data_IF_068130770932
#
_entry.id   IF_068130770932
#
_cell.length_a   1.000
_cell.length_b   1.000
_cell.length_c   1.000
_cell.angle_alpha   90.00
_cell.angle_beta   90.00
_cell.angle_gamma   90.00
#
_symmetry.space_group_name_H-M   'P 1'
#
loop_
_entity.id
_entity.type
_entity.pdbx_description
1 polymer ?
#
# COMPACT_ATOMS: atom_id res chain seq x y z
N UNK A 1 -14.18 -29.54 18.59
CA UNK A 1 -13.31 -28.48 18.13
C UNK A 1 -12.68 -28.40 19.26
N UNK A 2 -11.05 -28.17 19.29
CA UNK A 2 -10.17 -28.07 20.47
C UNK A 2 -10.05 -26.50 19.82
N UNK A 3 -10.92 -25.60 21.06
CA UNK A 3 -10.74 -24.23 20.16
C UNK A 3 -9.52 -23.62 21.35
N UNK A 4 -9.09 -24.33 22.25
CA UNK A 4 -7.75 -24.25 23.13
C UNK A 4 -6.83 -23.96 22.78
N UNK A 5 -6.09 -24.95 21.40
CA UNK A 5 -5.12 -25.23 20.76
C UNK A 5 -4.72 -23.71 19.91
N UNK A 6 -6.21 -22.98 19.54
CA UNK A 6 -6.27 -22.53 18.53
C UNK A 6 -6.44 -20.74 18.81
N UNK A 7 -6.82 -20.54 20.06
CA UNK A 7 -6.39 -18.75 20.38
C UNK A 7 -5.64 -18.91 22.06
N UNK A 8 -5.13 -20.00 22.47
CA UNK A 8 -4.00 -19.64 23.78
C UNK A 8 -2.62 -20.60 23.55
N UNK A 9 -2.22 -20.79 22.80
CA UNK A 9 -0.32 -19.99 22.97
C UNK A 9 0.18 -19.06 22.68
N UNK A 10 0.70 -18.51 23.43
CA UNK A 10 1.80 -17.74 23.27
C UNK A 10 2.45 -18.49 24.26
N UNK A 11 3.77 -19.46 24.03
CA UNK A 11 4.57 -20.13 24.66
C UNK A 11 5.53 -20.30 23.39
N UNK A 12 6.95 -19.38 24.29
CA UNK A 12 8.09 -19.67 23.26
C UNK A 12 8.12 -19.43 21.77
N UNK A 13 7.03 -20.53 21.30
CA UNK A 13 7.03 -20.91 19.84
C UNK A 13 5.67 -20.25 19.57
N UNK A 14 5.89 -19.24 18.92
CA UNK A 14 4.91 -18.75 17.73
C UNK A 14 4.91 -19.90 16.80
N UNK A 15 3.69 -19.72 16.18
CA UNK A 15 3.87 -20.63 14.64
C UNK A 15 4.82 -19.92 13.63
N UNK A 16 5.76 -20.30 13.40
CA UNK A 16 7.24 -19.61 12.26
C UNK A 16 6.70 -19.32 11.33
N UNK A 17 5.23 -18.97 10.76
CA UNK A 17 4.58 -18.62 9.74
C UNK A 17 3.84 -17.86 9.69
N UNK A 18 3.00 -17.04 10.73
CA UNK A 18 2.39 -15.81 10.66
C UNK A 18 3.41 -14.75 10.88
N UNK A 19 3.93 -13.74 10.45
CA UNK A 19 4.61 -12.78 10.69
C UNK A 19 4.33 -11.09 10.50
N UNK A 20 2.79 -11.57 9.82
CA UNK A 20 2.12 -10.32 10.04
C UNK A 20 1.81 -9.66 11.37
N UNK A 21 2.37 -8.63 12.22
CA UNK A 21 1.91 -8.07 13.17
C UNK A 21 0.32 -7.48 13.13
N UNK A 22 -0.19 -7.60 12.00
CA UNK A 22 -1.57 -6.83 12.09
C UNK A 22 -2.37 -8.09 12.65
N UNK A 23 -1.87 -9.27 11.25
CA UNK A 23 -2.53 -10.69 11.68
C UNK A 23 -2.46 -11.28 12.92
N UNK A 24 -1.57 -10.85 14.04
CA UNK A 24 -1.49 -11.31 15.22
C UNK A 24 -1.96 -10.84 16.24
N UNK A 25 -2.64 -9.37 16.06
CA UNK A 25 -3.23 -8.61 16.57
C UNK A 25 -4.61 -8.83 16.29
N UNK A 26 -4.97 -8.95 15.05
CA UNK A 26 -6.68 -9.64 15.09
C UNK A 26 -6.81 -10.76 15.43
N UNK A 27 -5.60 -11.98 15.61
CA UNK A 27 -5.69 -12.95 16.23
C UNK A 27 -5.68 -13.05 17.51
N UNK A 28 -5.09 -12.19 18.23
CA UNK A 28 -5.69 -11.94 19.76
C UNK A 28 -6.87 -11.29 19.88
N UNK A 29 -6.88 -10.76 18.95
CA UNK A 29 -8.89 -9.91 19.28
C UNK A 29 -10.14 -10.94 18.76
N UNK A 30 -9.55 -11.86 18.68
CA UNK A 30 -10.12 -12.99 18.01
C UNK A 30 -11.27 -12.81 16.83
N UNK A 31 -10.80 -11.90 15.91
CA UNK A 31 -11.13 -11.37 15.21
C UNK A 31 -10.68 -12.73 13.47
N UNK A 32 -9.90 -12.92 13.42
CA UNK A 32 -9.63 -13.68 12.38
C UNK A 32 -9.46 -15.78 13.71
N UNK A 33 -9.37 -16.35 12.54
CA UNK A 33 -8.60 -17.70 12.82
C UNK A 33 -7.74 -18.06 12.22
N UNK A 34 -6.12 -18.60 12.29
CA UNK A 34 -5.55 -19.44 11.08
C UNK A 34 -6.00 -20.96 11.19
N UNK A 35 -6.63 -21.52 9.82
CA UNK A 35 -6.88 -23.01 9.77
C UNK A 35 -5.23 -23.31 9.20
N UNK A 36 -4.49 -24.02 9.66
CA UNK A 36 -3.00 -24.89 9.09
C UNK A 36 -3.39 -25.68 8.18
N UNK A 37 -4.46 -27.05 8.03
CA UNK A 37 -4.30 -27.93 7.75
C UNK A 37 -4.71 -27.18 6.25
N UNK A 38 -5.87 -25.97 6.00
CA UNK A 38 -6.03 -25.39 4.78
C UNK A 38 -4.77 -24.17 4.31
N UNK A 39 -4.37 -23.84 5.46
CA UNK A 39 -3.17 -22.78 5.07
C UNK A 39 -4.03 -21.50 4.79
N UNK A 40 -4.98 -21.24 5.44
CA UNK A 40 -6.06 -19.92 5.08
C UNK A 40 -6.20 -19.37 6.68
N UNK A 41 -6.84 -17.88 6.48
CA UNK A 41 -6.91 -17.30 7.86
C UNK A 41 -8.39 -17.14 7.56
N UNK A 42 -9.43 -17.54 8.35
CA UNK A 42 -10.88 -17.53 8.37
C UNK A 42 -11.29 -15.99 9.35
N UNK A 43 -11.62 -15.33 8.57
CA UNK A 43 -12.51 -14.02 9.39
C UNK A 43 -13.72 -14.62 10.36
N UNK A 44 -13.85 -14.15 11.33
CA UNK A 44 -15.04 -14.17 12.54
C UNK A 44 -15.72 -12.85 12.44
N UNK A 45 -16.89 -13.57 12.64
CA UNK A 45 -18.21 -12.22 12.79
C UNK A 45 -18.05 -11.12 13.02
N UNK A 46 -16.93 -10.90 14.05
CA UNK A 46 -16.73 -9.94 15.10
C UNK A 46 -15.85 -9.01 14.17
N UNK A 47 -14.65 -9.69 13.03
CA UNK A 47 -14.16 -8.55 12.39
C UNK A 47 -14.82 -8.08 10.77
N UNK A 48 -15.98 -8.65 11.20
CA UNK A 48 -17.03 -7.97 9.79
C UNK A 48 -18.11 -6.70 10.62
N UNK A 49 -18.15 -7.00 11.46
CA UNK A 49 -19.25 -5.96 12.44
C UNK A 49 -18.66 -5.09 12.89
N UNK A 50 -17.00 -4.80 12.95
CA UNK A 50 -16.22 -4.05 13.04
C UNK A 50 -15.96 -3.14 11.90
N UNK A 51 -15.28 -3.70 11.01
CA UNK A 51 -14.94 -3.84 9.25
C UNK A 51 -16.06 -2.49 8.59
N UNK A 52 -17.22 -3.18 9.28
CA UNK A 52 -18.68 -2.38 8.94
C UNK A 52 -18.66 -1.28 9.36
N UNK A 53 -18.32 -0.78 10.85
CA UNK A 53 -18.07 0.14 11.64
C UNK A 53 -17.27 1.31 10.89
N UNK A 54 -16.12 0.68 10.90
CA UNK A 54 -14.93 1.67 10.06
C UNK A 54 -15.43 1.83 8.59
N UNK A 55 -15.88 1.40 7.89
CA UNK A 55 -16.46 1.79 6.21
C UNK A 55 -17.35 2.66 6.20
N UNK A 56 -18.69 2.61 7.19
CA UNK A 56 -19.22 3.80 7.78
C UNK A 56 -18.66 4.87 7.90
N UNK A 57 -17.48 5.12 8.39
CA UNK A 57 -16.75 6.03 8.85
C UNK A 57 -16.25 6.67 7.54
N UNK A 58 -15.97 5.79 7.14
CA UNK A 58 -15.45 6.19 5.60
C UNK A 58 -16.14 6.89 4.69
N UNK A 59 -17.18 5.84 4.30
CA UNK A 59 -18.80 6.42 3.42
C UNK A 59 -19.04 7.74 4.05
N UNK A 60 -19.22 8.34 5.07
CA UNK A 60 -19.82 9.52 5.50
C UNK A 60 -19.06 10.39 4.86
N UNK A 61 -17.38 10.40 5.61
CA UNK A 61 -16.32 11.17 5.18
C UNK A 61 -16.58 11.59 3.73
N UNK A 62 -16.87 10.74 3.00
CA UNK A 62 -16.86 10.60 1.09
C UNK A 62 -17.70 11.39 1.08
N UNK A 63 -19.02 11.30 1.65
CA UNK A 63 -20.43 11.84 1.43
C UNK A 63 -20.09 13.75 1.20
N UNK A 64 -19.08 14.34 2.48
CA UNK A 64 -18.81 15.05 2.19
C UNK A 64 -18.21 16.29 1.28
N UNK A 65 -17.42 14.97 0.62
CA UNK A 65 -16.51 15.76 -0.59
C UNK A 65 -17.38 16.01 -1.86
N UNK A 66 -18.33 14.88 -1.70
CA UNK A 66 -19.19 14.60 -3.36
C UNK A 66 -20.96 15.55 -3.34
N UNK A 67 -20.93 16.46 -3.84
CA UNK A 67 -21.76 17.43 -3.96
C UNK A 67 -21.81 17.70 -5.37
N UNK A 68 -22.13 16.47 -6.47
CA UNK A 68 -22.75 15.42 -6.69
C UNK A 68 -22.14 14.66 -7.74
N UNK A 69 -21.32 14.05 -7.30
CA UNK A 69 -20.54 12.93 -8.61
C UNK A 69 -19.67 11.86 -8.09
N UNK A 70 -20.36 11.47 -7.22
CA UNK A 70 -20.23 9.76 -6.34
C UNK A 70 -19.83 8.89 -7.43
N UNK A 71 -18.92 7.91 -7.80
CA UNK A 71 -18.56 6.81 -8.79
C UNK A 71 -18.46 5.47 -7.65
N UNK A 72 -19.18 5.28 -6.95
CA UNK A 72 -18.94 4.13 -6.38
C UNK A 72 -18.48 2.79 -6.77
N UNK A 73 -17.30 2.01 -7.54
CA UNK A 73 -16.79 1.00 -8.04
C UNK A 73 -16.40 0.28 -7.08
N UNK A 74 -16.63 -1.04 -7.05
CA UNK A 74 -16.39 -1.91 -5.98
C UNK A 74 -16.25 -3.35 -7.12
N UNK A 75 -14.58 -2.98 -7.49
CA UNK A 75 -14.35 -3.87 -8.84
C UNK A 75 -13.11 -4.65 -8.08
N UNK A 76 -12.94 -6.39 -8.98
CA UNK A 76 -11.66 -6.79 -8.18
C UNK A 76 -10.96 -6.59 -8.95
N UNK A 77 -10.49 -5.95 -9.83
CA UNK A 77 -9.33 -5.28 -10.59
C UNK A 77 -9.29 -3.60 -11.23
N UNK A 78 -8.53 -3.25 -11.18
CA UNK A 78 -8.22 -1.73 -11.67
C UNK A 78 -8.61 -1.81 -13.09
N UNK A 79 -8.65 -3.09 -14.10
CA UNK A 79 -9.33 -3.30 -15.78
C UNK A 79 -10.38 -2.87 -15.74
N UNK A 80 -11.25 -4.11 -14.72
CA UNK A 80 -12.68 -4.03 -14.73
C UNK A 80 -13.12 -2.33 -14.35
N UNK A 81 -12.25 -1.87 -13.41
CA UNK A 81 -12.89 -0.87 -13.08
C UNK A 81 -12.77 0.51 -14.30
N UNK A 82 -11.55 0.40 -15.26
CA UNK A 82 -10.93 0.72 -16.84
C UNK A 82 -12.10 0.52 -17.69
N UNK A 83 -12.75 -0.52 -17.64
CA UNK A 83 -13.40 -0.85 -18.93
C UNK A 83 -14.92 -0.03 -18.38
N UNK A 84 -15.43 -0.28 -17.17
CA UNK A 84 -16.81 0.37 -16.45
C UNK A 84 -16.46 1.55 -17.04
N UNK A 85 -15.64 2.44 -16.48
CA UNK A 85 -15.48 4.01 -16.61
C UNK A 85 -15.36 4.52 -18.09
N UNK A 86 -14.15 3.65 -18.95
CA UNK A 86 -14.73 3.75 -20.63
C UNK A 86 -15.76 3.99 -20.92
N UNK A 87 -16.37 3.40 -21.28
CA UNK A 87 -18.27 3.20 -21.44
C UNK A 87 -19.21 4.21 -21.04
N UNK A 88 -18.60 4.78 -19.96
CA UNK A 88 -19.45 5.73 -18.79
C UNK A 88 -19.37 7.04 -19.69
N UNK A 89 -17.80 7.50 -19.68
CA UNK A 89 -17.29 8.67 -19.98
C UNK A 89 -18.10 9.58 -21.02
N UNK A 90 -18.57 8.60 -22.12
CA UNK A 90 -19.48 9.25 -22.99
C UNK A 90 -20.97 10.19 -22.36
N UNK A 91 -21.11 9.58 -21.56
CA UNK A 91 -22.59 10.18 -20.90
C UNK A 91 -22.77 11.09 -19.70
N UNK A 92 -21.56 11.15 -19.22
CA UNK A 92 -21.58 12.35 -18.25
C UNK A 92 -21.99 13.32 -17.68
N UNK A 93 -23.47 14.26 -18.08
CA UNK A 93 -24.60 15.10 -17.93
C UNK A 93 -25.38 14.51 -16.97
N UNK A 94 -25.64 12.89 -16.69
CA UNK A 94 -26.64 12.52 -16.59
C UNK A 94 -26.63 11.34 -16.25
N UNK A 95 -26.31 11.28 -15.16
CA UNK A 95 -26.73 10.03 -13.81
C UNK A 95 -25.72 9.90 -12.41
N UNK A 96 -26.60 9.78 -11.19
CA UNK A 96 -25.73 9.42 -9.78
C UNK A 96 -25.53 8.03 -10.31
N UNK A 97 -23.99 7.27 -10.35
CA UNK A 97 -23.97 5.74 -10.24
C UNK A 97 -23.75 5.19 -8.75
N UNK A 98 -24.43 4.49 -8.14
CA UNK A 98 -24.06 3.50 -7.34
C UNK A 98 -24.05 2.27 -7.91
N UNK A 99 -23.01 1.63 -7.70
CA UNK A 99 -23.19 0.14 -7.91
C UNK A 99 -22.37 -0.71 -6.52
N UNK A 100 -23.51 -1.18 -5.76
CA UNK A 100 -23.07 -2.29 -4.91
C UNK A 100 -23.08 -3.64 -5.47
N UNK A 101 -21.90 -4.22 -5.37
CA UNK A 101 -22.04 -5.56 -5.77
C UNK A 101 -21.63 -5.93 -4.20
N UNK A 102 -23.08 -7.12 -4.03
CA UNK A 102 -22.51 -7.94 -3.05
C UNK A 102 -21.58 -9.03 -3.01
N UNK A 103 -20.50 -8.58 -2.08
CA UNK A 103 -19.35 -9.66 -2.22
C UNK A 103 -19.53 -11.27 -2.69
N UNK A 104 -19.12 -11.18 -3.71
CA UNK A 104 -18.85 -13.05 -4.50
C UNK A 104 -17.46 -13.46 -3.81
N UNK A 105 -18.11 -14.42 -2.67
CA UNK A 105 -16.70 -14.83 -2.12
C UNK A 105 -16.13 -16.10 -3.09
N UNK A 106 -15.38 -15.99 -3.91
CA UNK A 106 -14.45 -17.46 -4.35
C UNK A 106 -13.06 -17.03 -3.83
N UNK A 107 -12.72 -18.32 -2.85
CA UNK A 107 -11.14 -18.73 -2.75
C UNK A 107 -10.45 -19.35 -3.88
N UNK A 108 -10.05 -18.81 -5.01
CA UNK A 108 -8.85 -19.22 -5.67
C UNK A 108 -7.23 -19.54 -5.27
N UNK A 109 -8.06 -21.12 -5.12
CA UNK A 109 -6.41 -21.95 -4.36
C UNK A 109 -4.79 -21.26 -5.03
N UNK A 110 -4.32 -20.28 -5.34
CA UNK A 110 -3.18 -19.61 -6.14
C UNK A 110 -2.16 -19.31 -5.05
N UNK A 111 -0.82 -19.68 -5.05
CA UNK A 111 0.04 -18.73 -3.97
C UNK A 111 0.17 -17.73 -4.70
N UNK A 112 0.03 -16.31 -4.37
CA UNK A 112 -0.18 -14.63 -4.97
C UNK A 112 1.30 -14.12 -4.15
N UNK A 113 2.17 -13.84 -5.15
CA UNK A 113 3.56 -13.48 -4.42
C UNK A 113 3.25 -11.87 -4.19
N UNK A 114 2.11 -11.38 -4.27
CA UNK A 114 2.18 -9.94 -4.63
C UNK A 114 1.33 -9.67 -3.25
N UNK A 115 1.56 -8.27 -2.64
CA UNK A 115 0.84 -7.64 -1.48
C UNK A 115 -0.81 -7.98 -1.37
N UNK A 116 -1.37 -8.52 -0.64
CA UNK A 116 -2.58 -8.96 -1.34
C UNK A 116 -3.51 -7.56 -1.13
N UNK A 117 -4.15 -7.25 -2.51
CA UNK A 117 -5.14 -6.04 -2.72
C UNK A 117 -6.39 -7.07 -2.26
N UNK A 118 -7.06 -6.88 -0.54
CA UNK A 118 -8.28 -8.33 -0.68
C UNK A 118 -8.89 -7.44 -0.86
N UNK A 119 -10.02 -8.50 -1.23
CA UNK A 119 -11.84 -8.57 -1.52
C UNK A 119 -12.33 -7.65 -1.18
N UNK A 120 -11.78 -7.06 0.22
CA UNK A 120 -12.37 -6.27 1.25
C UNK A 120 -11.62 -5.09 1.29
N UNK A 121 -11.06 -4.59 0.54
CA UNK A 121 -10.67 -3.07 0.01
C UNK A 121 -11.44 -2.11 0.01
N UNK A 122 -11.52 -0.90 0.53
CA UNK A 122 -12.54 -0.31 0.00
C UNK A 122 -11.98 0.85 -0.97
N UNK A 123 -12.44 0.71 -2.01
CA UNK A 123 -12.54 1.57 -3.06
C UNK A 123 -13.35 3.11 -3.83
N UNK A 124 -12.76 3.73 -3.65
CA UNK A 124 -13.83 4.91 -4.07
C UNK A 124 -12.98 5.83 -5.27
N UNK A 125 -13.89 6.07 -6.41
CA UNK A 125 -13.61 6.92 -7.73
C UNK A 125 -14.35 8.20 -7.44
N UNK A 126 -14.09 9.08 -7.63
CA UNK A 126 -14.37 10.34 -7.59
C UNK A 126 -13.88 11.77 -8.41
N UNK A 127 -14.84 12.31 -8.98
CA UNK A 127 -14.15 13.30 -9.75
C UNK A 127 -14.22 14.59 -8.82
N UNK A 128 -13.36 15.75 -8.65
CA UNK A 128 -13.18 16.62 -8.03
C UNK A 128 -13.49 18.21 -9.24
N UNK A 129 -14.09 19.05 -8.67
CA UNK A 129 -14.57 19.99 -9.52
C UNK A 129 -13.10 20.83 -9.22
N UNK A 130 -12.80 20.83 -8.23
CA UNK A 130 -11.36 21.65 -7.65
C UNK A 130 -10.49 20.32 -7.70
N UNK A 131 -9.09 21.00 -7.80
CA UNK A 131 -8.00 20.11 -7.62
C UNK A 131 -7.99 20.11 -6.14
N UNK A 132 -7.68 18.76 -5.61
CA UNK A 132 -7.81 18.36 -4.23
C UNK A 132 -6.34 18.19 -3.72
N UNK A 133 -5.94 18.71 -2.33
CA UNK A 133 -5.11 18.32 -1.75
C UNK A 133 -5.18 17.31 -1.16
N UNK A 134 -4.26 16.00 -1.68
CA UNK A 134 -3.88 15.08 -1.33
C UNK A 134 -3.65 14.73 0.09
N UNK A 135 -2.96 15.58 0.67
CA UNK A 135 -2.19 15.44 2.26
C UNK A 135 -2.65 15.73 2.98
N UNK A 136 -3.87 17.27 2.55
CA UNK A 136 -5.23 17.70 3.82
C UNK A 136 -6.00 16.84 3.72
N UNK A 137 -6.63 16.18 2.41
CA UNK A 137 -7.45 15.06 2.04
C UNK A 137 -7.23 13.79 3.18
N UNK A 138 -6.05 12.98 2.96
CA UNK A 138 -5.42 11.91 3.92
C UNK A 138 -5.43 12.29 5.52
N UNK A 139 -4.87 13.41 5.51
CA UNK A 139 -4.69 14.05 6.91
C UNK A 139 -6.19 13.95 7.45
N UNK A 140 -7.22 14.59 7.20
CA UNK A 140 -8.66 14.65 7.46
C UNK A 140 -9.50 13.03 7.95
N UNK A 141 -8.85 12.05 6.52
CA UNK A 141 -9.54 10.87 6.48
C UNK A 141 -9.02 9.91 7.68
N UNK A 142 -7.22 10.09 8.21
CA UNK A 142 -6.98 9.67 8.95
C UNK A 142 -7.13 9.79 10.48
N UNK A 143 -7.20 11.38 10.72
CA UNK A 143 -7.57 11.57 12.08
C UNK A 143 -8.94 11.02 12.47
N UNK A 144 -10.34 10.91 11.66
CA UNK A 144 -11.24 10.02 11.73
C UNK A 144 -11.19 8.50 12.27
N UNK A 145 -9.66 7.82 11.94
CA UNK A 145 -10.05 6.58 12.37
C UNK A 145 -8.93 6.63 13.52
N UNK A 146 -7.62 7.24 13.78
CA UNK A 146 -6.56 6.92 14.39
C UNK A 146 -5.36 8.39 14.30
N UNK A 147 -5.37 9.52 15.56
CA UNK A 147 -4.81 10.31 15.39
C UNK A 147 -2.94 10.47 15.18
N UNK A 148 -2.21 8.87 15.66
CA UNK A 148 -1.37 8.49 15.54
C UNK A 148 -0.84 8.05 13.92
N UNK A 149 -1.71 7.74 12.92
CA UNK A 149 -1.13 7.43 11.65
C UNK A 149 -0.63 8.82 11.04
N UNK A 150 0.52 8.15 10.15
CA UNK A 150 0.95 8.78 9.95
C UNK A 150 1.11 9.10 7.87
N UNK A 151 0.50 10.90 7.63
CA UNK A 151 0.42 10.85 5.93
C UNK A 151 1.87 11.04 5.55
N UNK A 152 2.10 10.51 4.28
CA UNK A 152 3.02 10.71 3.58
C UNK A 152 2.63 10.59 2.31
N UNK A 153 3.61 12.20 1.49
CA UNK A 153 3.47 12.59 0.04
C UNK A 153 3.76 11.42 -0.78
N UNK A 154 3.42 11.26 -2.18
CA UNK A 154 3.48 10.30 -3.08
C UNK A 154 3.64 11.37 -4.30
N UNK A 155 4.30 10.26 -5.24
CA UNK A 155 4.22 10.91 -6.64
C UNK A 155 2.92 11.58 -7.21
N UNK A 156 2.03 10.77 -7.00
CA UNK A 156 0.44 10.98 -7.33
C UNK A 156 -0.47 11.07 -6.32
N UNK A 157 -0.21 11.67 -5.00
CA UNK A 157 -0.69 12.01 -3.98
C UNK A 157 -0.35 11.64 -2.78
N UNK A 158 -0.86 11.00 -1.85
CA UNK A 158 -0.43 10.59 -0.53
C UNK A 158 -1.12 8.95 0.12
N UNK A 159 -0.37 8.82 1.34
CA UNK A 159 -0.38 7.82 1.86
C UNK A 159 -0.69 7.63 3.35
N UNK A 160 -1.16 6.88 3.93
CA UNK A 160 -1.70 6.98 5.19
C UNK A 160 -0.88 5.64 5.46
N UNK A 161 -0.05 5.72 6.94
CA UNK A 161 0.82 4.61 7.28
C UNK A 161 0.32 4.75 8.50
N UNK A 162 0.14 3.13 9.25
CA UNK A 162 0.29 2.82 10.50
C UNK A 162 1.80 2.44 10.95
N UNK A 163 2.32 3.30 11.54
CA UNK A 163 3.69 3.43 12.39
C UNK A 163 4.04 2.28 13.17
N UNK A 164 2.48 2.12 13.92
CA UNK A 164 3.02 0.95 15.12
C UNK A 164 3.72 -0.54 14.55
N UNK A 165 3.96 -0.77 13.08
CA UNK A 165 4.55 -2.27 12.59
C UNK A 165 5.75 -1.80 12.40
N UNK A 166 6.37 -2.77 12.27
CA UNK A 166 7.69 -2.70 12.05
C UNK A 166 7.93 -2.99 10.60
N UNK A 167 7.03 -3.08 9.61
CA UNK A 167 7.14 -3.52 8.67
C UNK A 167 7.96 -2.23 7.37
N UNK A 168 8.65 -2.55 6.88
CA UNK A 168 9.58 -1.90 5.95
C UNK A 168 8.54 -1.41 4.53
N UNK A 169 7.80 -0.77 4.02
CA UNK A 169 7.26 -0.52 2.60
C UNK A 169 8.04 0.58 1.92
N UNK A 170 7.55 0.17 0.76
CA UNK A 170 8.42 1.44 -0.26
C UNK A 170 6.77 2.00 -0.83
N UNK A 171 7.08 3.63 -0.75
CA UNK A 171 6.43 4.17 -1.84
C UNK A 171 6.96 4.89 -2.73
N UNK A 172 6.74 5.27 -3.64
CA UNK A 172 6.94 6.37 -4.48
C UNK A 172 6.70 7.68 -4.58
N UNK A 173 7.87 8.63 -4.22
CA UNK A 173 7.93 9.85 -4.42
C UNK A 173 8.04 10.67 -5.60
N UNK A 174 7.16 12.04 -6.14
CA UNK A 174 7.45 12.89 -6.97
C UNK A 174 9.52 12.63 -6.60
N UNK A 175 9.88 13.19 -8.47
CA UNK A 175 10.44 12.90 -9.03
C UNK A 175 10.80 14.94 -9.27
N UNK A 176 12.10 15.37 -8.43
CA UNK A 176 12.22 16.82 -8.83
C UNK A 176 13.21 16.94 -9.73
N UNK A 177 13.27 17.87 -11.05
CA UNK A 177 14.25 17.92 -12.07
C UNK A 177 14.45 19.35 -11.89
N UNK A 178 15.59 19.92 -11.30
CA UNK A 178 16.30 21.05 -11.43
C UNK A 178 17.45 20.91 -12.04
N UNK A 179 17.45 21.77 -13.38
CA UNK A 179 18.26 21.81 -13.97
C UNK A 179 19.69 22.14 -13.23
N UNK A 180 20.62 21.64 -13.56
CA UNK A 180 22.40 22.16 -13.16
C UNK A 180 22.31 23.94 -13.31
N UNK A 181 23.27 24.65 -12.73
CA UNK A 181 23.17 25.61 -12.92
C UNK A 181 24.28 25.85 -13.98
N UNK A 182 24.27 26.10 -15.09
CA UNK A 182 24.73 26.12 -16.51
C UNK A 182 26.26 27.06 -15.95
N UNK A 183 26.54 28.20 -15.32
CA UNK A 183 27.44 28.95 -14.90
C UNK A 183 28.79 28.15 -14.20
N UNK A 184 28.43 26.88 -13.59
CA UNK A 184 29.35 26.18 -13.48
C UNK A 184 30.75 25.55 -14.34
N UNK A 185 31.64 25.90 -14.41
CA UNK A 185 32.57 25.21 -15.14
C UNK A 185 32.90 23.62 -14.96
N UNK A 186 32.27 23.25 -16.17
CA UNK A 186 32.69 21.19 -16.11
C UNK A 186 34.29 21.38 -16.71
N UNK A 187 34.59 20.29 -16.20
CA UNK A 187 36.16 20.21 -16.13
C UNK A 187 35.86 19.12 -17.31
N UNK A 188 37.34 18.61 -18.19
CA UNK A 188 36.61 17.46 -19.34
C UNK A 188 36.84 16.67 -19.02
N UNK A 189 36.25 15.59 -19.94
CA UNK A 189 35.74 14.64 -19.78
C UNK A 189 36.35 13.34 -19.79
N UNK A 190 37.15 12.27 -18.78
CA UNK A 190 37.94 11.37 -18.61
C UNK A 190 37.26 10.50 -18.27
N UNK A 191 38.14 8.96 -19.06
CA UNK A 191 37.68 8.31 -18.22
C UNK A 191 38.64 7.52 -17.57
N UNK A 192 38.03 6.84 -16.36
CA UNK A 192 38.87 6.31 -15.62
C UNK A 192 38.32 4.58 -14.53
N UNK A 193 39.69 4.28 -14.37
CA UNK A 193 39.85 2.51 -14.22
C UNK A 193 38.53 2.54 -12.92
N UNK A 194 37.84 1.47 -13.47
CA UNK A 194 36.70 0.73 -11.92
C UNK A 194 36.29 -0.23 -11.61
N UNK A 195 37.49 -1.15 -11.14
CA UNK A 195 37.60 -2.37 -11.26
C UNK A 195 36.31 -3.31 -10.57
N UNK A 196 35.23 -4.11 -10.96
CA UNK A 196 34.35 -4.62 -10.48
C UNK A 196 33.45 -3.66 -9.45
N UNK A 197 33.80 -2.52 -10.11
CA UNK A 197 32.22 -1.56 -9.67
C UNK A 197 30.83 -1.29 -10.94
N UNK A 198 30.42 -2.49 -10.58
CA UNK A 198 29.21 -2.62 -12.17
C UNK A 198 27.87 -2.08 -11.46
N UNK A 199 27.48 -1.72 -10.00
CA UNK A 199 26.46 -1.01 -9.27
C UNK A 199 26.53 0.40 -8.75
N UNK A 200 25.68 1.15 -9.07
CA UNK A 200 25.23 2.10 -8.30
C UNK A 200 25.86 2.74 -6.79
N UNK A 201 25.77 1.77 -5.97
CA UNK A 201 25.94 1.39 -4.97
C UNK A 201 27.39 2.27 -4.59
N UNK A 202 28.13 0.71 -5.51
CA UNK A 202 29.78 0.93 -5.46
C UNK A 202 30.21 1.71 -6.01
N UNK A 203 29.75 2.17 -7.20
CA UNK A 203 30.21 3.63 -8.08
C UNK A 203 30.48 4.90 -7.08
N UNK A 204 28.87 4.57 -6.33
CA UNK A 204 29.10 6.21 -5.42
C UNK A 204 30.03 6.03 -4.39
N UNK A 205 30.24 5.24 -3.70
CA UNK A 205 31.04 4.86 -3.02
C UNK A 205 32.99 5.05 -3.58
N UNK A 206 33.25 4.32 -4.71
CA UNK A 206 34.47 4.72 -5.88
C UNK A 206 34.79 5.90 -5.77
N UNK A 207 34.28 6.88 -6.61
CA UNK A 207 33.78 8.25 -7.08
C UNK A 207 33.95 9.38 -5.33
N UNK A 208 33.54 8.65 -4.48
CA UNK A 208 32.76 9.63 -4.05
C UNK A 208 31.79 10.57 -4.08
N UNK A 209 30.84 10.35 -4.79
CA UNK A 209 29.69 11.07 -5.06
C UNK A 209 28.58 10.54 -5.03
N UNK A 210 27.74 11.77 -4.67
CA UNK A 210 26.36 11.20 -4.25
C UNK A 210 25.40 10.01 -5.86
N UNK A 211 24.76 9.65 -5.65
CA UNK A 211 23.91 8.39 -6.60
C UNK A 211 23.35 9.29 -7.32
N UNK A 212 22.94 10.97 -7.14
CA UNK A 212 22.02 11.84 -8.01
C UNK A 212 23.15 12.66 -9.33
N UNK A 213 24.26 12.07 -8.90
CA UNK A 213 25.47 12.48 -9.69
C UNK A 213 25.78 11.31 -10.62
N UNK A 214 25.73 10.30 -10.69
CA UNK A 214 25.68 8.79 -11.25
C UNK A 214 24.51 9.21 -12.71
N UNK A 215 25.11 8.95 -13.83
CA UNK A 215 24.08 8.05 -14.89
C UNK A 215 24.25 6.62 -14.98
N UNK A 216 23.02 5.94 -14.81
CA UNK A 216 22.98 4.31 -15.14
C UNK A 216 22.32 4.36 -16.53
N UNK A 217 22.77 3.53 -17.23
CA UNK A 217 21.85 2.66 -18.24
C UNK A 217 21.09 1.66 -18.43
N UNK A 218 20.29 1.36 -18.33
CA UNK A 218 18.78 0.48 -18.18
C UNK A 218 18.54 -0.04 -19.78
N UNK A 219 18.57 -1.19 -20.21
CA UNK A 219 18.95 -1.83 -21.40
C UNK A 219 17.66 -2.90 -21.56
N UNK A 220 16.65 -2.19 -22.43
CA UNK A 220 14.97 -3.26 -22.39
C UNK A 220 15.73 -3.60 -23.70
N UNK A 221 14.61 -4.61 -24.04
CA UNK A 221 14.44 -5.25 -25.60
C UNK A 221 12.64 -5.26 -25.58
N UNK A 222 12.28 -4.89 -26.84
CA UNK A 222 10.78 -4.63 -26.74
C UNK A 222 10.71 -4.96 -28.56
N UNK A 223 9.66 -6.13 -28.40
CA UNK A 223 9.64 -6.89 -30.00
C UNK A 223 11.53 -6.89 -30.59
N UNK A 224 12.18 -7.74 -29.63
CA UNK A 224 13.69 -7.32 -30.45
C UNK A 224 14.79 -6.46 -30.60
N UNK A 225 14.05 -5.25 -30.39
CA UNK A 225 14.51 -3.54 -30.67
C UNK A 225 15.37 -3.25 -29.40
N UNK A 226 16.04 -2.93 -28.96
CA UNK A 226 17.26 -2.30 -28.09
C UNK A 226 16.64 -0.60 -27.84
N UNK A 227 16.03 -0.51 -26.15
CA UNK A 227 15.50 0.24 -25.64
C UNK A 227 16.45 0.86 -25.00
N UNK A 228 17.39 1.90 -24.80
CA UNK A 228 18.77 2.09 -23.51
C UNK A 228 18.21 3.30 -23.23
N UNK A 229 17.66 3.08 -22.14
CA UNK A 229 17.35 4.23 -21.12
C UNK A 229 18.43 4.81 -20.21
N UNK A 230 18.72 6.21 -20.36
CA UNK A 230 19.72 6.28 -19.24
C UNK A 230 18.90 7.41 -18.03
N UNK A 231 19.31 7.24 -16.64
CA UNK A 231 18.06 7.65 -15.98
C UNK A 231 19.70 8.18 -14.90
N UNK A 232 18.87 9.01 -14.06
CA UNK A 232 20.05 9.38 -12.99
C UNK A 232 20.33 7.96 -11.59
N UNK A 233 21.28 8.18 -11.18
CA UNK A 233 21.82 7.02 -10.23
C UNK A 233 20.71 6.56 -9.60
N UNK A 234 20.21 7.00 -8.62
CA UNK A 234 19.22 7.40 -7.39
C UNK A 234 17.93 6.62 -7.93
N UNK A 235 17.40 6.71 -9.08
CA UNK A 235 16.13 6.46 -9.66
C UNK A 235 15.89 5.32 -10.17
N UNK A 236 14.88 4.70 -10.57
CA UNK A 236 14.38 3.29 -11.06
C UNK A 236 13.59 3.74 -12.34
N UNK A 237 14.10 2.67 -13.34
CA UNK A 237 12.70 3.01 -14.33
C UNK A 237 11.51 2.35 -14.36
N UNK A 238 10.33 3.20 -14.46
CA UNK A 238 9.10 2.65 -14.55
C UNK A 238 8.80 1.75 -15.93
N UNK A 239 8.50 0.86 -15.63
CA UNK A 239 8.06 -0.28 -16.86
C UNK A 239 7.02 0.73 -17.53
N UNK A 240 6.10 0.81 -16.37
CA UNK A 240 4.60 1.46 -16.92
C UNK A 240 4.84 2.35 -17.71
N UNK A 241 5.40 4.15 -17.25
CA UNK A 241 5.69 5.27 -17.90
C UNK A 241 6.65 4.66 -19.24
N UNK A 242 7.31 3.84 -19.26
CA UNK A 242 8.34 3.42 -20.58
C UNK A 242 7.16 2.59 -21.08
N UNK A 243 6.66 2.00 -21.28
CA UNK A 243 5.40 1.34 -22.14
C UNK A 243 4.97 2.21 -22.81
N UNK A 244 3.90 3.17 -21.83
CA UNK A 244 3.41 4.82 -22.48
C UNK A 244 3.97 5.44 -23.22
N UNK A 245 5.61 5.71 -22.88
CA UNK A 245 6.44 6.22 -23.86
C UNK A 245 6.40 5.87 -24.87
N UNK A 246 6.52 4.44 -24.97
CA UNK A 246 6.75 3.25 -26.24
C UNK A 246 5.17 3.52 -27.10
N UNK A 247 4.59 3.98 -26.67
CA UNK A 247 3.00 4.26 -27.07
C UNK A 247 2.52 1.91 -26.97
N UNK A 248 3.09 1.29 -26.32
CA UNK A 248 2.75 0.05 -25.98
C UNK A 248 0.82 -0.25 -25.54
N UNK A 249 0.53 0.20 -25.82
CA UNK A 249 -1.27 -0.10 -25.61
C UNK A 249 -1.96 -1.83 -25.41
N UNK A 250 -0.76 -2.66 -25.62
CA UNK A 250 -1.21 -3.88 -25.69
C UNK A 250 -0.89 -4.70 -24.55
N UNK A 251 -1.22 -4.68 -23.48
CA UNK A 251 -0.22 -5.03 -21.93
C UNK A 251 0.36 -6.77 -22.86
N UNK A 252 0.11 -7.39 -23.43
CA UNK A 252 1.20 -8.76 -23.31
C UNK A 252 2.26 -8.32 -24.58
N UNK A 253 2.48 -7.17 -24.77
CA UNK A 253 3.98 -6.87 -25.76
C UNK A 253 5.28 -6.70 -23.92
N UNK A 254 6.30 -7.88 -23.85
CA UNK A 254 6.41 -7.96 -23.05
C UNK A 254 7.73 -6.30 -23.43
N UNK A 255 8.42 -6.08 -21.92
CA UNK A 255 9.22 -4.85 -21.68
C UNK A 255 10.09 -5.61 -21.00
N UNK A 256 10.78 -6.27 -21.38
CA UNK A 256 12.11 -7.26 -20.38
C UNK A 256 13.75 -6.60 -20.45
N UNK A 257 14.25 -6.99 -19.67
CA UNK A 257 15.85 -6.67 -19.92
C UNK A 257 16.63 -6.88 -21.32
N UNK A 258 17.34 -6.46 -21.76
CA UNK A 258 17.85 -6.59 -23.17
C UNK A 258 18.81 -8.27 -22.81
N UNK A 259 19.07 -8.69 -23.47
CA UNK A 259 19.53 -10.11 -23.99
C UNK A 259 21.10 -9.97 -24.12
N UNK A 260 22.44 -10.92 -23.56
CA UNK A 260 23.33 -10.03 -24.01
C UNK A 260 23.74 -9.90 -24.87
N UNK A 261 23.62 -10.90 -25.87
CA UNK A 261 23.96 -10.67 -27.37
C UNK A 261 22.96 -9.98 -28.46
N UNK A 262 22.35 -8.95 -27.66
CA UNK A 262 21.69 -7.61 -27.89
C UNK A 262 22.71 -6.57 -27.50
N UNK A 263 23.12 -6.80 -26.38
CA UNK A 263 24.10 -5.33 -25.82
C UNK A 263 25.01 -5.60 -26.86
N UNK A 264 25.67 -6.77 -26.74
CA UNK A 264 27.50 -7.01 -27.48
C UNK A 264 27.12 -6.15 -29.08
N UNK A 265 26.01 -6.71 -29.53
CA UNK A 265 25.60 -6.48 -31.22
C UNK A 265 25.52 -5.01 -31.29
N UNK A 266 25.18 -3.82 -29.82
CA UNK A 266 25.28 -2.73 -30.03
C UNK A 266 26.93 -2.63 -29.29
N UNK A 267 27.85 -3.18 -28.63
CA UNK A 267 28.87 -2.76 -28.09
C UNK A 267 28.74 -2.61 -26.68
N UNK A 268 27.65 -2.18 -26.46
CA UNK A 268 27.20 -2.28 -24.77
C UNK A 268 27.68 -3.43 -23.69
N UNK A 269 28.24 -2.72 -22.50
CA UNK A 269 28.95 -3.71 -21.56
C UNK A 269 28.04 -3.24 -20.21
N UNK A 270 27.19 -4.36 -19.77
CA UNK A 270 25.88 -3.99 -18.33
C UNK A 270 26.90 -3.50 -17.56
N UNK A 271 26.78 -2.92 -16.69
CA UNK A 271 27.48 -1.83 -15.64
C UNK A 271 28.22 -1.29 -15.78
N UNK A 272 28.61 -0.75 -17.51
CA UNK A 272 29.84 -0.19 -17.38
C UNK A 272 28.79 0.69 -18.88
N UNK A 273 27.81 0.66 -19.17
CA UNK A 273 27.00 1.98 -20.66
C UNK A 273 26.97 2.82 -19.65
N UNK A 274 27.12 3.25 -20.95
CA UNK A 274 26.72 4.90 -21.39
C UNK A 274 26.13 5.76 -22.77
N UNK A 275 26.22 6.84 -22.69
CA UNK A 275 25.43 7.58 -24.28
C UNK A 275 26.86 8.10 -24.87
N UNK A 276 28.00 7.85 -24.05
CA UNK A 276 29.42 8.60 -24.54
C UNK A 276 29.79 7.34 -25.70
N UNK A 277 29.58 7.99 -27.29
CA UNK A 277 30.30 6.99 -27.85
C UNK A 277 29.51 5.83 -28.32
N UNK A 278 28.50 5.94 -28.16
CA UNK A 278 27.29 5.05 -29.18
C UNK A 278 27.36 4.85 -30.57
N UNK A 279 27.82 3.61 -31.13
CA UNK A 279 27.65 3.57 -32.54
C UNK A 279 26.89 3.37 -32.88
N UNK A 280 25.55 2.68 -32.71
CA UNK A 280 24.28 2.22 -33.25
C UNK A 280 23.34 3.05 -32.99
N UNK A 281 23.67 4.40 -32.94
CA UNK A 281 22.39 5.11 -31.99
C UNK A 281 20.67 5.48 -33.09
N UNK A 282 21.08 4.80 -34.16
CA UNK A 282 20.51 4.75 -35.41
C UNK A 282 18.98 3.70 -35.31
N UNK A 283 19.87 2.25 -34.64
CA UNK A 283 18.93 0.82 -34.21
C UNK A 283 18.10 0.70 -33.24
N UNK A 284 18.66 2.31 -32.11
CA UNK A 284 18.18 2.01 -31.03
C UNK A 284 17.64 3.07 -30.54
N UNK A 285 16.39 2.95 -29.74
CA UNK A 285 15.40 4.12 -29.43
C UNK A 285 16.06 4.48 -27.86
N UNK A 286 16.74 5.58 -28.20
CA UNK A 286 17.63 6.06 -27.00
C UNK A 286 16.91 6.91 -26.00
N UNK A 287 16.69 7.04 -25.06
CA UNK A 287 15.88 7.50 -23.96
C UNK A 287 16.49 7.58 -23.38
N UNK A 288 16.34 9.14 -22.44
CA UNK A 288 17.39 10.00 -21.40
C UNK A 288 16.18 10.38 -20.32
N UNK A 289 16.28 9.98 -19.14
CA UNK A 289 14.85 10.39 -17.92
C UNK A 289 15.17 11.88 -17.85
N UNK A 290 14.09 12.73 -17.46
CA UNK A 290 14.37 14.12 -17.65
C UNK A 290 15.48 14.08 -16.32
N UNK A 291 15.41 13.40 -15.41
CA UNK A 291 16.90 13.33 -14.18
C UNK A 291 18.20 13.57 -14.82
N UNK A 292 18.66 13.32 -15.94
CA UNK A 292 20.04 13.26 -16.38
C UNK A 292 20.33 14.45 -16.82
N UNK A 293 19.28 15.69 -16.62
CA UNK A 293 19.93 17.13 -17.10
C UNK A 293 19.67 17.89 -16.02
N UNK A 294 19.20 16.98 -14.62
CA UNK A 294 19.79 18.20 -13.45
C UNK A 294 21.27 17.51 -13.25
N UNK A 295 22.37 16.77 -13.83
CA UNK A 295 23.85 16.28 -13.96
C UNK A 295 24.70 17.33 -14.42
N UNK A 296 25.47 17.96 -14.05
CA UNK A 296 26.31 19.29 -14.09
C UNK A 296 27.37 18.27 -14.71
N UNK A 297 27.77 17.64 -13.81
CA UNK A 297 29.26 16.96 -13.45
C UNK A 297 29.50 15.59 -13.45
N UNK A 298 28.81 15.00 -13.88
CA UNK A 298 28.44 12.95 -13.28
C UNK A 298 29.64 12.80 -13.68
N UNK A 299 28.89 10.75 -13.19
CA UNK A 299 29.29 9.82 -13.62
C UNK A 299 29.12 8.99 -14.35
N UNK A 300 29.05 8.11 -15.73
CA UNK A 300 28.75 7.42 -16.62
C UNK A 300 29.28 6.82 -17.04
N UNK A 301 29.07 5.46 -17.19
CA UNK A 301 29.66 4.47 -18.09
C UNK A 301 29.65 4.21 -19.16
N UNK A 302 31.10 3.85 -19.82
CA UNK A 302 32.55 4.18 -21.10
C UNK A 302 32.00 3.08 -22.04
N UNK A 303 30.79 2.63 -21.65
CA UNK A 303 31.03 1.24 -22.83
C UNK A 303 32.19 0.68 -23.02
N UNK A 304 33.03 0.39 -21.75
CA UNK A 304 34.09 -0.57 -21.50
C UNK A 304 34.27 -1.40 -20.14
N UNK A 305 34.66 -2.07 -20.08
CA UNK A 305 34.37 -3.37 -19.04
C UNK A 305 34.94 -2.89 -18.05
N UNK A 306 35.11 -2.79 -16.91
CA UNK A 306 35.82 -1.86 -15.95
C UNK A 306 36.45 -0.10 -15.94
N UNK A 307 35.45 0.24 -16.83
CA UNK A 307 36.17 1.73 -17.03
C UNK A 307 34.26 2.63 -17.18
N UNK A 308 34.65 3.75 -16.36
CA UNK A 308 33.73 4.92 -16.14
C UNK A 308 34.50 6.20 -17.10
N UNK A 309 33.21 6.97 -17.34
CA UNK A 309 33.84 8.46 -17.54
C UNK A 309 33.53 9.29 -16.44
N UNK A 310 34.01 10.40 -15.92
CA UNK A 310 33.87 11.58 -14.70
C UNK A 310 33.53 12.39 -15.57
N UNK A 311 33.48 13.82 -15.26
CA UNK A 311 33.29 14.93 -15.55
C UNK A 311 32.28 14.78 -16.74
N UNK A 312 30.96 13.91 -16.66
CA UNK A 312 30.20 13.76 -17.61
C UNK A 312 29.43 14.42 -17.35
N UNK A 313 28.81 15.30 -18.97
CA UNK A 313 27.75 16.23 -19.01
C UNK A 313 26.55 15.84 -20.39
N UNK A 314 25.76 15.68 -20.03
CA UNK A 314 24.86 14.71 -21.59
C UNK A 314 25.11 16.10 -22.67
N UNK A 315 24.51 17.12 -22.58
CA UNK A 315 24.41 17.96 -23.73
C UNK A 315 26.10 18.41 -24.47
N UNK A 316 27.05 18.82 -23.60
CA UNK A 316 28.49 18.52 -23.94
C UNK A 316 28.83 17.03 -24.86
N UNK A 317 29.09 16.02 -23.94
CA UNK A 317 29.55 14.38 -24.81
C UNK A 317 28.78 13.79 -25.34
N UNK A 318 27.65 13.96 -25.21
CA UNK A 318 26.76 13.38 -26.74
C UNK A 318 26.10 14.18 -27.95
N UNK A 319 26.68 15.13 -27.87
CA UNK A 319 26.50 16.47 -29.40
C UNK A 319 26.33 15.35 -30.42
N UNK A 320 27.12 14.37 -30.60
CA UNK A 320 26.81 13.76 -32.05
C UNK A 320 25.90 13.16 -32.21
N UNK A 321 25.33 12.37 -31.26
CA UNK A 321 23.83 11.59 -30.85
C UNK A 321 22.65 11.87 -30.93
N UNK A 322 23.14 13.69 -30.31
CA UNK A 322 21.97 14.46 -29.81
C UNK A 322 20.30 14.02 -30.70
N UNK A 323 20.64 13.80 -31.89
CA UNK A 323 19.11 13.87 -32.35
C UNK A 323 18.39 12.59 -32.28
N UNK A 324 19.26 11.75 -31.94
CA UNK A 324 18.67 10.37 -31.48
C UNK A 324 18.25 10.40 -30.56
N UNK A 325 18.48 11.17 -29.12
CA UNK A 325 18.23 10.85 -27.68
C UNK A 325 16.60 11.71 -27.72
N UNK A 326 16.14 11.06 -27.21
CA UNK A 326 14.73 11.08 -26.45
C UNK A 326 14.63 11.53 -24.98
N UNK A 327 13.95 12.75 -25.09
CA UNK A 327 13.74 13.18 -23.38
C UNK A 327 12.73 12.82 -23.24
N UNK A 328 12.27 12.25 -21.63
CA UNK A 328 10.64 11.79 -20.99
C UNK A 328 11.13 11.63 -19.77
N UNK A 329 9.72 11.97 -19.44
CA UNK A 329 9.77 10.95 -17.71
C UNK A 329 9.71 9.65 -17.43
N UNK A 330 10.09 9.13 -17.32
CA UNK A 330 10.46 7.13 -17.24
C UNK A 330 10.86 6.85 -15.86
N UNK A 331 11.21 7.73 -14.83
CA UNK A 331 11.53 7.43 -13.49
C UNK A 331 10.69 7.12 -12.45
N UNK A 332 10.82 5.86 -11.94
CA UNK A 332 10.25 5.64 -10.29
C UNK A 332 11.18 6.65 -9.44
N UNK A 333 10.51 6.90 -8.30
CA UNK A 333 11.65 7.35 -7.14
C UNK A 333 11.33 6.69 -6.05
N UNK A 334 11.45 5.29 -5.61
CA UNK A 334 11.38 4.42 -4.33
C UNK A 334 11.79 4.97 -3.26
N UNK A 335 11.07 5.19 -2.32
CA UNK A 335 11.22 5.68 -1.04
C UNK A 335 11.14 4.39 0.24
N UNK A 336 11.99 4.00 0.99
CA UNK A 336 11.36 3.23 2.21
C UNK A 336 10.67 3.92 3.19
N UNK A 337 9.76 3.74 3.89
CA UNK A 337 8.79 4.12 4.66
C UNK A 337 8.64 3.50 5.91
N UNK A 338 9.32 3.30 7.08
CA UNK A 338 8.96 2.58 8.48
C UNK A 338 7.14 2.50 8.51
N UNK A 339 6.54 1.29 8.97
CA UNK A 339 5.14 1.12 8.92
C UNK A 339 4.70 0.49 7.78
N UNK A 340 2.68 0.56 8.14
CA UNK A 340 2.07 -0.48 7.16
C UNK A 340 1.23 0.64 6.43
N UNK A 341 0.77 0.12 5.39
CA UNK A 341 -0.41 1.51 4.43
C UNK A 341 -1.31 0.88 4.73
N UNK A 342 -2.55 1.53 5.49
CA UNK A 342 -3.54 1.68 5.74
C UNK A 342 -4.50 2.09 4.67
N UNK A 343 -4.21 3.35 3.65
CA UNK A 343 -5.13 4.07 2.58
C UNK A 343 -3.88 4.65 1.87
N UNK A 344 -4.15 4.58 0.44
CA UNK A 344 -4.06 5.25 -0.38
C UNK A 344 -4.64 6.22 -1.17
N UNK A 345 -4.29 7.79 -1.41
CA UNK A 345 -4.86 8.51 -2.36
C UNK A 345 -4.34 8.78 -3.36
N UNK A 346 -4.76 8.13 -4.61
CA UNK A 346 -4.04 9.02 -5.47
C UNK A 346 -4.77 9.80 -6.83
N UNK A 347 -3.99 10.61 -7.30
CA UNK A 347 -4.65 11.55 -8.68
C UNK A 347 -4.60 10.87 -9.22
N UNK A 348 -5.15 10.30 -10.27
CA UNK A 348 -5.26 9.56 -11.66
C UNK A 348 -5.00 10.44 -12.58
N UNK A 349 -4.01 10.84 -12.71
CA UNK A 349 -3.20 11.64 -13.84
C UNK A 349 -2.86 11.14 -15.39
N UNK A 350 -3.05 9.55 -15.37
CA UNK A 350 -2.70 8.77 -16.61
C UNK A 350 -4.56 8.53 -17.52
N UNK A 351 -5.22 8.48 -16.30
CA UNK A 351 -7.05 8.28 -16.52
C UNK A 351 -7.38 9.54 -17.10
N UNK A 352 -6.65 10.56 -18.04
CA UNK A 352 -7.68 10.78 -18.66
C UNK A 352 -8.94 10.73 -19.51
N UNK A 353 -9.88 10.85 -19.03
CA UNK A 353 -11.10 11.08 -19.49
C UNK A 353 -11.33 12.08 -20.97
N UNK A 354 -10.10 11.60 -22.05
CA UNK A 354 -10.29 12.64 -23.08
C UNK A 354 -11.90 12.57 -23.80
N UNK A 355 -12.84 12.81 -23.32
CA UNK A 355 -13.97 12.20 -23.30
C UNK A 355 -15.06 13.07 -22.28
N UNK A 356 -14.95 13.94 -21.88
CA UNK A 356 -16.76 15.26 -21.78
C UNK A 356 -16.90 15.26 -22.63
N UNK A 357 -17.52 14.80 -23.99
CA UNK A 357 -17.83 14.98 -25.42
C UNK A 357 -19.25 15.61 -25.01
N UNK A 358 -19.59 16.75 -24.82
CA UNK A 358 -20.54 17.63 -25.73
C UNK A 358 -20.21 18.64 -26.64
N UNK A 359 -20.51 18.73 -27.78
CA UNK A 359 -19.87 19.82 -28.68
C UNK A 359 -18.97 20.88 -28.10
N UNK A 360 -17.99 20.48 -28.49
CA UNK A 360 -17.08 21.35 -28.30
C UNK A 360 -15.90 21.84 -26.51
N UNK A 361 -15.23 20.94 -27.13
CA UNK A 361 -13.81 21.19 -26.13
C UNK A 361 -13.56 19.88 -24.81
N UNK A 362 -12.69 19.02 -24.86
CA UNK A 362 -12.30 18.47 -23.28
C UNK A 362 -12.17 19.59 -22.38
N UNK A 363 -13.17 18.94 -21.41
CA UNK A 363 -13.02 19.57 -20.01
C UNK A 363 -12.08 18.77 -19.17
N UNK A 364 -10.98 19.28 -18.94
CA UNK A 364 -10.16 18.43 -17.75
C UNK A 364 -10.46 18.74 -16.26
N UNK A 365 -11.23 17.21 -15.72
CA UNK A 365 -12.14 17.08 -14.53
C UNK A 365 -10.82 16.13 -13.78
N UNK A 366 -10.32 16.51 -12.37
CA UNK A 366 -9.21 15.61 -12.31
C UNK A 366 -9.88 14.26 -11.68
N UNK A 367 -9.73 13.11 -11.98
CA UNK A 367 -10.02 11.81 -11.12
C UNK A 367 -9.58 11.87 -9.90
N UNK A 368 -10.24 11.31 -9.30
CA UNK A 368 -9.04 10.72 -7.58
C UNK A 368 -9.88 9.36 -7.39
N UNK A 369 -8.58 8.64 -6.69
CA UNK A 369 -8.60 7.14 -6.17
C UNK A 369 -8.75 6.99 -4.63
N UNK A 370 -9.18 6.40 -3.91
CA UNK A 370 -9.03 6.20 -2.67
C UNK A 370 -8.82 5.20 -2.60
N UNK A 371 -8.18 4.22 -1.90
CA UNK A 371 -8.05 2.40 -1.78
C UNK A 371 -8.39 2.93 -0.15
N UNK A 372 -8.54 2.11 0.59
CA UNK A 372 -8.51 1.97 1.89
C UNK A 372 -8.40 0.17 2.24
N UNK A 373 -7.71 -0.03 2.84
CA UNK A 373 -7.47 -1.21 3.03
C UNK A 373 -7.67 -2.08 4.21
N UNK A 374 -8.81 -2.54 4.04
CA UNK A 374 -9.75 -2.36 5.25
C UNK A 374 -9.18 -3.68 6.67
N UNK A 375 -8.41 -4.66 5.88
CA UNK A 375 -7.89 -5.38 6.84
C UNK A 375 -6.77 -4.91 7.69
N UNK A 376 -5.75 -4.43 7.00
CA UNK A 376 -4.72 -3.06 7.44
C UNK A 376 -5.41 -2.45 8.27
N UNK A 377 -6.52 -1.65 8.54
CA UNK A 377 -7.22 -0.32 8.79
C UNK A 377 -7.92 -0.83 10.02
N UNK A 378 -8.64 -2.26 10.45
CA UNK A 378 -8.84 -3.31 11.39
C UNK A 378 -7.99 -3.46 12.07
N UNK A 379 -6.88 -4.13 11.72
CA UNK A 379 -5.42 -4.18 13.07
C UNK A 379 -4.88 -2.73 13.51
N UNK A 380 -4.63 -1.95 12.36
CA UNK A 380 -4.40 -0.95 12.82
C UNK A 380 -4.86 0.34 14.13
N UNK A 381 -6.24 0.10 14.35
CA UNK A 381 -6.89 0.70 14.86
C UNK A 381 -7.43 -0.22 16.24
N UNK A 382 -6.71 -1.35 15.86
CA UNK A 382 -7.38 -2.65 17.46
C UNK A 382 -5.72 -2.48 18.80
N UNK A 383 -6.57 -2.01 19.80
CA UNK A 383 -5.64 -2.19 21.03
C UNK A 383 -5.08 -0.51 21.37
N UNK A 384 -4.57 -0.12 20.07
CA UNK A 384 -3.65 1.21 20.29
C UNK A 384 -4.59 2.42 20.20
N UNK A 385 -5.76 2.38 20.03
CA UNK A 385 -6.92 3.70 19.89
C UNK A 385 -8.26 3.02 19.89
N UNK A 386 -8.53 2.09 19.68
CA UNK A 386 -10.05 1.18 20.16
C UNK A 386 -9.59 0.18 21.10
N UNK A 387 -10.76 -0.04 21.85
CA UNK A 387 -11.18 -1.31 22.26
C UNK A 387 -12.38 -1.73 21.75
N UNK A 388 -12.45 -3.00 21.54
CA UNK A 388 -13.62 -3.71 20.68
C UNK A 388 -14.93 -3.60 22.02
N UNK A 389 -15.89 -3.14 21.79
CA UNK A 389 -17.55 -2.65 22.48
C UNK A 389 -17.82 -4.09 22.47
N UNK A 390 -17.62 -4.34 23.92
CA UNK A 390 -18.12 -6.08 23.78
C UNK A 390 -17.43 -6.38 25.36
N UNK A 391 -18.05 -7.70 25.26
CA UNK A 391 -17.90 -8.23 26.79
C UNK A 391 -17.06 -9.93 26.88
N UNK A 392 -15.71 -9.96 27.20
CA UNK A 392 -15.03 -11.03 27.49
C UNK A 392 -15.41 -11.69 29.11
N UNK A 393 -16.65 -12.95 29.29
CA UNK A 393 -17.10 -13.32 29.90
C UNK A 393 -16.36 -14.43 30.57
N UNK A 394 -15.77 -14.28 31.76
CA UNK A 394 -14.86 -15.15 32.37
C UNK A 394 -16.11 -15.71 33.51
N UNK A 395 -16.24 -17.07 33.25
CA UNK A 395 -17.03 -18.28 34.04
C UNK A 395 -15.88 -19.05 35.07
N UNK A 396 -16.26 -18.71 36.52
CA UNK A 396 -15.72 -18.94 37.61
C UNK A 396 -16.31 -19.96 38.25
N UNK A 397 -18.05 -20.08 38.26
CA UNK A 397 -19.08 -20.30 38.76
C UNK A 397 -18.97 -21.53 38.00
N UNK A 398 -19.60 -22.60 39.29
CA UNK A 398 -20.09 -24.11 39.21
C UNK A 398 -21.44 -24.19 38.17
N UNK A 399 -22.29 -23.55 38.88
CA UNK A 399 -23.70 -23.37 38.07
C UNK A 399 -24.23 -22.28 37.20
N UNK A 400 -24.34 -22.66 35.89
CA UNK A 400 -24.40 -21.52 35.06
C UNK A 400 -25.75 -20.53 34.84
N UNK A 401 -26.07 -20.73 35.97
CA UNK A 401 -27.60 -20.12 36.11
C UNK A 401 -26.89 -18.60 36.19
N UNK A 402 -26.56 -17.74 37.04
CA UNK A 402 -25.80 -16.82 37.12
C UNK A 402 -25.15 -16.29 35.44
N UNK A 403 -24.43 -17.14 34.75
CA UNK A 403 -23.61 -16.58 33.66
C UNK A 403 -24.89 -16.48 32.62
N UNK A 404 -26.18 -17.98 32.58
CA UNK A 404 -27.33 -17.80 31.19
C UNK A 404 -27.95 -16.12 31.65
N UNK A 405 -28.49 -15.77 32.90
CA UNK A 405 -28.64 -14.52 32.79
C UNK A 405 -28.00 -13.09 32.73
N UNK A 406 -26.57 -12.70 33.14
CA UNK A 406 -25.48 -12.43 32.94
C UNK A 406 -25.52 -11.94 31.21
N UNK A 407 -25.52 -13.21 30.62
CA UNK A 407 -25.36 -13.39 28.95
C UNK A 407 -27.15 -13.08 28.57
N UNK A 408 -28.24 -13.28 28.97
CA UNK A 408 -29.09 -12.57 28.41
C UNK A 408 -29.15 -10.81 28.41
N UNK A 409 -29.31 -10.75 29.93
CA UNK A 409 -29.21 -9.71 29.99
C UNK A 409 -27.61 -8.35 28.76
N UNK A 410 -26.47 -8.99 28.65
CA UNK A 410 -25.48 -8.37 27.72
C UNK A 410 -26.19 -8.57 26.28
N UNK A 411 -26.78 -9.84 25.56
CA UNK A 411 -27.42 -9.68 24.20
C UNK A 411 -28.64 -8.42 23.99
N UNK A 412 -29.25 -7.84 25.62
CA UNK A 412 -30.11 -6.80 24.96
C UNK A 412 -29.34 -5.46 24.50
N UNK A 413 -28.13 -5.80 24.89
CA UNK A 413 -27.35 -4.19 24.59
C UNK A 413 -25.65 -4.31 23.25
N UNK A 414 -25.54 -5.65 23.29
CA UNK A 414 -24.40 -6.18 22.69
C UNK A 414 -25.02 -7.15 21.82
N UNK A 415 -24.55 -7.00 20.48
CA UNK A 415 -24.53 -8.34 19.27
C UNK A 415 -23.87 -9.14 19.90
N UNK A 416 -24.58 -10.56 19.62
CA UNK A 416 -23.65 -11.52 20.06
C UNK A 416 -22.42 -12.04 19.37
N UNK A 417 -21.84 -11.29 18.45
CA UNK A 417 -20.32 -11.93 18.24
C UNK A 417 -19.41 -11.06 18.99
N UNK A 418 -19.76 -9.63 19.40
CA UNK A 418 -19.59 -8.87 20.21
C UNK A 418 -19.02 -9.50 21.73
N UNK A 419 -19.55 -10.79 22.11
CA UNK A 419 -19.81 -11.58 23.55
C UNK A 419 -19.26 -12.61 23.36
N UNK A 420 -17.68 -12.74 24.43
CA UNK A 420 -17.05 -14.07 24.07
C UNK A 420 -17.38 -14.71 25.48
N UNK A 421 -17.95 -16.26 25.74
CA UNK A 421 -17.93 -16.51 26.59
C UNK A 421 -16.82 -17.47 27.12
N UNK A 422 -16.17 -17.33 28.01
CA UNK A 422 -14.80 -18.33 28.36
C UNK A 422 -15.39 -19.59 29.69
N UNK A 423 -16.33 -20.08 29.24
CA UNK A 423 -16.64 -21.59 30.52
C UNK A 423 -15.39 -22.59 30.07
N UNK A 424 -14.22 -22.35 29.86
CA UNK A 424 -13.12 -23.37 29.83
C UNK A 424 -13.29 -24.02 31.29
N UNK A 425 -12.67 -25.24 31.27
CA UNK A 425 -12.01 -25.50 32.58
C UNK A 425 -10.65 -25.38 32.74
N UNK A 426 -9.46 -25.52 31.54
CA UNK A 426 -8.50 -24.68 31.94
C UNK A 426 -8.09 -23.50 30.64
N UNK A 427 -7.30 -23.09 30.98
CA UNK A 427 -6.42 -22.09 32.25
C UNK A 427 -7.09 -22.00 33.14
N UNK A 428 -6.46 -22.19 34.67
CA UNK A 428 -6.83 -21.64 36.11
C UNK A 428 -7.60 -19.57 35.60
N UNK A 429 -8.32 -19.40 36.33
CA UNK A 429 -8.60 -18.03 36.40
C UNK A 429 -7.62 -16.92 36.29
N UNK A 430 -6.19 -17.03 36.68
CA UNK A 430 -5.39 -16.55 36.48
C UNK A 430 -4.66 -16.37 34.82
N UNK A 431 -4.94 -17.44 34.60
CA UNK A 431 -4.53 -17.09 32.75
C UNK A 431 -6.09 -17.58 31.74
N UNK A 432 -6.79 -17.40 32.26
CA UNK A 432 -8.26 -16.87 32.06
C UNK A 432 -8.26 -15.05 31.92
N UNK A 433 -7.88 -14.55 33.20
CA UNK A 433 -7.56 -13.13 33.37
C UNK A 433 -6.87 -12.56 31.80
N UNK A 434 -5.47 -13.36 31.59
CA UNK A 434 -4.73 -12.50 31.24
C UNK A 434 -4.61 -12.98 29.70
N UNK A 435 -5.56 -14.02 29.26
CA UNK A 435 -6.37 -13.94 28.32
C UNK A 435 -7.22 -12.95 27.80
N UNK A 436 -7.98 -12.83 28.30
CA UNK A 436 -9.17 -11.70 28.66
C UNK A 436 -8.77 -10.28 28.27
N UNK A 437 -7.29 -9.92 28.89
CA UNK A 437 -6.61 -8.85 28.63
C UNK A 437 -6.19 -8.79 27.38
N UNK A 438 -5.64 -9.85 26.54
CA UNK A 438 -5.31 -9.90 25.33
C UNK A 438 -6.42 -9.56 23.63
N UNK A 439 -7.46 -9.93 24.71
CA UNK A 439 -8.44 -10.08 23.48
C UNK A 439 -8.93 -8.20 22.99
N UNK A 440 -8.38 -6.99 23.99
CA UNK A 440 -9.08 -6.25 23.90
C UNK A 440 -10.46 -5.48 23.76
N UNK A 441 -11.21 -6.51 24.38
CA UNK A 441 -12.51 -6.29 24.84
C UNK A 441 -12.87 -5.04 25.47
N UNK A 442 -13.61 -3.86 25.64
CA UNK A 442 -13.74 -3.31 26.46
C UNK A 442 -13.77 -3.49 28.02
N UNK A 443 -14.78 -4.53 27.85
CA UNK A 443 -15.52 -5.00 29.16
C UNK A 443 -14.95 -6.55 29.58
N UNK A 444 -14.63 -6.76 30.56
CA UNK A 444 -14.13 -8.05 31.16
C UNK A 444 -15.21 -8.66 32.15
N UNK A 445 -15.78 -9.65 31.80
CA UNK A 445 -16.83 -9.49 33.21
C UNK A 445 -16.78 -11.05 33.73
N UNK A 446 -16.50 -11.10 35.16
CA UNK A 446 -16.23 -12.02 36.15
C UNK A 446 -17.81 -12.51 36.63
N UNK A 447 -18.15 -13.57 36.06
CA UNK A 447 -19.13 -14.53 36.84
C UNK A 447 -18.25 -15.30 37.95
N UNK A 448 -18.85 -14.78 39.20
CA UNK A 448 -18.33 -15.98 40.10
C UNK A 448 -19.36 -16.23 41.04
N UNK A 449 -19.47 -17.37 42.22
CA UNK A 449 -19.92 -17.18 43.48
C UNK A 449 -19.10 -16.65 44.32
N UNK A 450 -18.53 -15.90 44.61
CA UNK A 450 -17.59 -14.86 45.53
C UNK A 450 -19.11 -13.82 45.90
N UNK A 451 -19.51 -13.17 44.78
CA UNK A 451 -20.50 -12.50 45.06
C UNK A 451 -21.46 -13.10 44.88
N UNK A 452 -22.83 -11.96 45.32
CA UNK A 452 -23.73 -12.35 45.53
C UNK A 452 -25.00 -13.00 44.37
N UNK A 453 -25.54 -13.61 43.82
CA UNK A 453 -26.77 -14.24 42.77
C UNK A 453 -26.77 -13.17 41.53
N UNK A 454 -27.24 -12.06 42.10
CA UNK A 454 -27.47 -11.06 40.87
C UNK A 454 -26.24 -9.38 41.01
N UNK A 455 -24.82 -9.97 41.37
CA UNK A 455 -23.84 -9.02 40.97
C UNK A 455 -22.44 -9.81 40.26
N UNK A 456 -22.03 -9.28 39.46
CA UNK A 456 -21.02 -9.69 38.31
C UNK A 456 -19.45 -8.58 38.65
N UNK A 457 -18.49 -9.22 38.38
CA UNK A 457 -17.77 -8.19 38.18
C UNK A 457 -16.91 -7.65 37.05
N UNK A 458 -17.34 -6.59 36.82
CA UNK A 458 -16.74 -5.74 35.30
C UNK A 458 -16.13 -4.72 35.79
N UNK A 459 -14.59 -5.38 34.48
CA UNK A 459 -13.35 -4.64 34.80
C UNK A 459 -12.70 -3.98 36.14
N UNK A 460 -12.98 -5.68 37.15
CA UNK A 460 -12.81 -5.38 38.33
C UNK A 460 -13.65 -4.85 39.64
N UNK A 461 -14.84 -4.27 39.25
CA UNK A 461 -15.67 -3.84 39.89
C UNK A 461 -16.99 -4.36 39.80
N UNK A 462 -17.45 -4.34 40.80
CA UNK A 462 -18.88 -5.29 41.42
C UNK A 462 -20.01 -3.99 40.68
N UNK A 463 -20.76 -4.92 39.99
CA UNK A 463 -21.87 -4.25 39.38
C UNK A 463 -23.40 -5.19 39.39
N UNK A 464 -24.49 -4.71 39.61
CA UNK A 464 -25.28 -5.86 39.21
C UNK A 464 -25.58 -6.08 37.53
N UNK A 465 -25.76 -7.49 37.73
CA UNK A 465 -26.39 -7.54 36.32
C UNK A 465 -27.55 -6.86 35.60
N UNK A 466 -28.48 -5.91 36.53
CA UNK A 466 -29.76 -5.45 35.93
C UNK A 466 -29.37 -3.89 35.47
N UNK A 467 -28.09 -3.49 36.42
CA UNK A 467 -27.53 -2.46 35.24
C UNK A 467 -25.87 -2.39 34.28
N UNK A 468 -25.73 -3.90 33.81
CA UNK A 468 -25.18 -3.84 32.72
C UNK A 468 -25.25 -2.86 31.63
N UNK A 469 -26.99 -2.94 31.66
CA UNK A 469 -27.35 -1.55 30.37
C UNK A 469 -26.75 -0.63 30.78
N UNK A 470 -26.69 0.24 31.72
CA UNK A 470 -25.84 1.84 31.93
C UNK A 470 -24.52 1.57 31.19
N UNK A 471 -23.38 0.75 31.42
CA UNK A 471 -22.16 0.61 30.82
C UNK A 471 -22.22 0.21 29.52
N UNK A 472 -23.10 -0.63 29.12
CA UNK A 472 -22.44 -1.03 27.80
C UNK A 472 -23.75 0.21 27.00
N UNK A 473 -24.14 0.89 27.27
CA UNK A 473 -25.64 2.19 26.80
C UNK A 473 -24.57 3.36 26.16
N UNK A 474 -23.35 3.53 27.16
CA UNK A 474 -22.92 4.63 27.20
C UNK A 474 -21.45 4.32 26.22
#
# INVERSE_FOLDING_TARGET
MQFEKQVCKQVSDQPAYITSEHMLRMQRASMIRYDRTLNEANFLPLFFSYADELANIADSFMKEYSIPQLCHIQAKTDIDVSQYISGLVRSAKSLPMVIKKAPIISSTNRQTLLPMKSSYDLVYHFFADQKLDAVEFAQKLANLYNHNFKVIPTANGAVIIDPSTSKETIIQKSCEYTPYDKSIEIPPLEEVETPEVSTIEKLAEFVHQPKENLVKAVMYSVEGKLVFVNIRGDLEVSEEKLRHYLGLTDSSIPVELAPANLLERHGLVPGFSGLVGVKRASECVLLCDNSVTTVGCGVTGADKQDYHFINFNVERDTKKIAKFIHYADVAENPEKVEGSIVAEISDCRDFYPDMIGLDSKPTKTPLYKVTIRLVDLVAATLGLSRKIRGAYVINVGKDETKLNVTTEELLKYCRPECIVIDNRAKPNFGGKMQLAQMMLFQYVIVVSNKLDAETVSVNDQPVKIVDLGTIFSS
#
